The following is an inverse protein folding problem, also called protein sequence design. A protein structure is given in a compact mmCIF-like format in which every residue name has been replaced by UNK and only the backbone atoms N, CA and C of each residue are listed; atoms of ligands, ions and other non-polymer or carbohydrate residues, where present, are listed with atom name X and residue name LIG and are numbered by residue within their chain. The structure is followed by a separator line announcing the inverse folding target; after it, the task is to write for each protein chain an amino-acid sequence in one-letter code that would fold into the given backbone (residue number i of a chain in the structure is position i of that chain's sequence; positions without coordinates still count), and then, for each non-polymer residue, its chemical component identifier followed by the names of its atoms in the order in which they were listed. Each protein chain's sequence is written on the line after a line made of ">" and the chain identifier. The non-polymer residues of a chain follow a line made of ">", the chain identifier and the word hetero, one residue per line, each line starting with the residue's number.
data_IF_268229001245
#
_entry.id   IF_268229001245
#
_cell.length_a   1.000
_cell.length_b   1.000
_cell.length_c   1.000
_cell.angle_alpha   90.00
_cell.angle_beta   90.00
_cell.angle_gamma   90.00
#
_symmetry.space_group_name_H-M   'P 1'
#
loop_
_entity.id
_entity.type
_entity.pdbx_description
1 polymer ?
#
# COMPACT_ATOMS: atom_id res chain seq x y z
N UNK A 1 -0.41 -2.63 -21.66
CA UNK A 1 -1.58 -2.43 -20.56
C UNK A 1 -0.92 -1.99 -19.44
N UNK A 2 -0.15 -2.81 -18.22
CA UNK A 2 0.29 -2.76 -17.61
C UNK A 2 1.45 -1.52 -17.01
N UNK A 3 1.56 -0.74 -18.02
CA UNK A 3 2.59 0.43 -17.41
C UNK A 3 1.53 1.38 -17.04
N UNK A 4 0.48 1.64 -17.33
CA UNK A 4 -0.63 2.39 -17.31
C UNK A 4 -1.71 1.96 -16.13
N UNK A 5 -1.92 1.60 -15.64
CA UNK A 5 -1.62 0.27 -14.00
C UNK A 5 -1.07 0.36 -13.18
N UNK A 6 0.03 0.61 -13.27
CA UNK A 6 1.26 0.98 -12.74
C UNK A 6 1.23 2.51 -12.16
N UNK A 7 1.43 3.21 -13.37
CA UNK A 7 1.18 4.82 -13.61
C UNK A 7 0.23 5.61 -12.55
N UNK A 8 -0.43 4.34 -12.91
CA UNK A 8 -2.29 5.25 -12.24
C UNK A 8 -1.82 5.22 -10.59
N UNK A 9 -1.65 3.25 -9.87
CA UNK A 9 -1.35 2.98 -8.78
C UNK A 9 -0.25 3.94 -8.04
N UNK A 10 0.58 4.41 -8.81
CA UNK A 10 1.96 4.51 -7.97
C UNK A 10 1.42 6.30 -8.26
N UNK A 11 0.62 6.71 -9.03
CA UNK A 11 0.31 8.08 -8.77
C UNK A 11 -1.08 8.80 -7.85
N UNK A 12 -1.79 7.59 -7.38
CA UNK A 12 -2.48 7.63 -6.18
C UNK A 12 -1.38 7.59 -4.75
N UNK A 13 -0.61 6.79 -4.73
CA UNK A 13 0.10 6.29 -3.11
C UNK A 13 1.00 7.70 -2.95
N UNK A 14 1.77 8.01 -3.92
CA UNK A 14 2.31 9.09 -3.44
C UNK A 14 1.64 10.21 -3.20
N UNK A 15 0.23 10.92 -3.26
CA UNK A 15 -0.26 11.83 -2.50
C UNK A 15 -0.95 11.50 -0.97
N UNK A 16 -0.72 9.94 -1.51
CA UNK A 16 -1.60 9.19 0.49
C UNK A 16 -0.61 9.18 1.04
N UNK A 17 0.52 8.89 0.88
CA UNK A 17 2.05 8.57 1.60
C UNK A 17 2.28 10.12 2.29
N UNK A 18 1.98 10.94 1.17
CA UNK A 18 2.89 12.63 1.63
C UNK A 18 1.26 13.36 2.90
N UNK A 19 -0.17 12.89 2.29
CA UNK A 19 -1.09 13.17 3.65
C UNK A 19 -0.75 12.14 5.10
N UNK A 20 -0.21 11.35 5.16
CA UNK A 20 -0.27 10.41 5.90
C UNK A 20 0.97 11.14 6.87
N UNK A 21 2.29 11.41 6.17
CA UNK A 21 3.42 11.96 6.75
C UNK A 21 3.40 13.08 7.71
N UNK A 22 2.05 14.12 7.12
CA UNK A 22 1.80 15.31 7.43
C UNK A 22 1.24 15.05 9.15
N UNK A 23 0.14 14.01 8.34
CA UNK A 23 -0.37 13.38 9.58
C UNK A 23 0.35 13.27 10.94
N UNK A 24 1.46 12.20 10.65
CA UNK A 24 2.22 11.73 11.74
C UNK A 24 3.38 12.79 12.26
N UNK A 25 3.48 14.07 11.71
CA UNK A 25 4.08 15.14 12.15
C UNK A 25 3.07 15.94 13.18
N UNK A 26 2.00 16.61 12.83
CA UNK A 26 1.52 17.97 13.96
C UNK A 26 0.34 17.38 14.52
N UNK A 27 -0.60 16.44 13.80
CA UNK A 27 -2.24 16.32 14.33
C UNK A 27 -2.15 15.47 15.54
N UNK A 28 -1.39 14.33 15.40
CA UNK A 28 -1.33 13.36 16.17
C UNK A 28 -0.70 12.95 17.47
N UNK A 29 -0.27 14.31 17.99
CA UNK A 29 0.48 14.20 19.24
C UNK A 29 -0.99 13.55 20.05
N UNK A 30 -2.26 13.66 19.88
CA UNK A 30 -3.24 13.61 20.52
C UNK A 30 -3.61 12.27 20.15
N UNK A 31 -3.53 11.31 19.88
CA UNK A 31 -4.22 10.19 19.06
C UNK A 31 -3.21 9.00 19.23
N UNK A 32 -2.58 8.88 20.37
CA UNK A 32 -1.28 7.69 20.25
C UNK A 32 -2.35 6.17 20.42
N UNK A 33 -3.13 5.72 20.15
CA UNK A 33 -3.41 4.62 19.45
C UNK A 33 -4.09 4.54 18.36
N UNK A 34 -3.99 5.66 17.75
CA UNK A 34 -3.65 5.60 15.94
C UNK A 34 -2.82 5.29 15.17
N UNK A 35 -1.31 6.03 16.26
CA UNK A 35 -0.22 6.62 15.40
C UNK A 35 0.57 5.11 14.41
N UNK A 36 0.50 4.09 15.77
CA UNK A 36 0.72 2.97 15.58
C UNK A 36 0.43 2.43 13.89
N UNK A 37 -0.73 2.48 13.93
CA UNK A 37 -1.63 1.87 12.89
C UNK A 37 -1.10 2.46 11.93
N UNK A 38 -1.35 3.96 11.69
CA UNK A 38 -0.90 4.66 10.63
C UNK A 38 0.61 4.61 10.09
N UNK A 39 1.71 3.98 11.31
CA UNK A 39 2.74 3.94 10.54
C UNK A 39 3.09 2.64 10.04
N UNK A 40 2.05 1.81 10.56
CA UNK A 40 2.07 0.21 9.90
C UNK A 40 1.84 0.26 8.45
N UNK A 41 0.70 1.19 8.79
CA UNK A 41 0.12 1.63 7.12
C UNK A 41 1.33 2.10 6.39
N UNK A 42 1.75 3.27 6.97
CA UNK A 42 2.77 3.66 5.88
C UNK A 42 4.07 3.03 5.53
N UNK A 43 4.58 2.17 6.60
CA UNK A 43 5.61 1.09 5.71
C UNK A 43 4.97 0.24 5.09
N UNK A 44 3.43 -0.44 4.99
CA UNK A 44 3.36 -1.18 3.93
C UNK A 44 3.02 -0.87 2.74
N UNK A 45 2.45 1.32 2.67
CA UNK A 45 2.46 1.47 1.28
C UNK A 45 3.42 1.67 0.96
N UNK A 46 4.86 1.81 1.64
CA UNK A 46 6.01 2.02 1.02
C UNK A 46 6.32 0.73 -0.11
N UNK A 47 5.94 -0.52 1.18
CA UNK A 47 6.54 -1.84 0.03
C UNK A 47 5.29 -2.48 -1.06
N UNK A 48 4.28 -1.37 -0.82
CA UNK A 48 3.46 -1.89 -2.16
C UNK A 48 3.67 -0.74 -3.27
N UNK A 49 4.65 0.75 -2.77
CA UNK A 49 5.12 1.46 -4.40
C UNK A 49 6.59 0.78 -4.35
N UNK A 50 7.18 0.23 -3.76
CA UNK A 50 8.01 -0.32 -4.53
C UNK A 50 8.27 -1.86 -5.09
N UNK A 51 6.84 -2.49 -4.75
CA UNK A 51 6.66 -3.29 -5.49
C UNK A 51 6.10 -3.04 -6.85
N UNK A 52 5.37 -1.73 -6.99
CA UNK A 52 4.88 -1.29 -8.35
C UNK A 52 5.75 -0.99 -9.20
N UNK A 53 6.83 0.07 -8.47
CA UNK A 53 8.05 0.42 -9.46
C UNK A 53 9.02 -1.08 -9.77
N UNK A 54 9.06 -1.82 -9.09
CA UNK A 54 9.42 -3.50 -9.91
C UNK A 54 8.91 -3.65 -10.92
N UNK A 55 7.24 -3.14 -10.84
CA UNK A 55 6.53 -4.10 -11.72
C UNK A 55 6.62 -3.26 -12.85
N UNK A 56 6.99 -1.63 -12.79
CA UNK A 56 7.15 -1.17 -14.18
C UNK A 56 7.66 -1.49 -14.99
N UNK A 57 9.06 -2.03 -14.68
CA UNK A 57 9.88 -2.62 -15.56
C UNK A 57 9.86 -3.95 -15.64
N UNK A 58 8.83 -4.32 -15.38
CA UNK A 58 8.83 -5.93 -15.92
C UNK A 58 7.47 -5.86 -17.32
N UNK A 59 7.90 -6.68 -18.13
CA UNK A 59 6.99 -6.17 -19.85
C UNK A 59 5.82 -7.25 -19.75
N UNK A 60 5.98 -8.06 -18.85
CA UNK A 60 4.90 -9.39 -18.52
C UNK A 60 4.56 -10.16 -17.48
N UNK A 61 4.07 -9.29 -16.39
CA UNK A 61 3.82 -9.89 -14.75
C UNK A 61 3.24 -10.98 -14.96
N UNK A 62 3.26 -12.12 -14.24
CA UNK A 62 2.53 -13.05 -14.19
C UNK A 62 1.10 -12.89 -13.59
N UNK A 63 0.17 -13.60 -13.67
CA UNK A 63 -1.45 -12.95 -13.21
C UNK A 63 -1.59 -13.19 -11.70
N UNK A 64 -0.70 -13.81 -11.16
CA UNK A 64 -0.57 -13.26 -9.60
C UNK A 64 -0.09 -11.98 -8.98
N UNK A 65 1.22 -11.62 -10.33
CA UNK A 65 1.24 -10.01 -9.68
C UNK A 65 0.75 -9.06 -10.44
N UNK A 66 -0.31 -9.43 -11.51
CA UNK A 66 -1.56 -8.57 -12.11
C UNK A 66 -2.46 -8.34 -11.05
N UNK A 67 -3.24 -10.27 -10.35
CA UNK A 67 -3.90 -9.25 -9.63
C UNK A 67 -3.58 -8.51 -8.29
N UNK A 68 -2.55 -8.63 -7.40
CA UNK A 68 -1.36 -8.07 -6.75
C UNK A 68 -1.69 -6.72 -7.27
N UNK A 69 -1.24 -5.47 -8.64
CA UNK A 69 -1.20 -4.30 -8.77
C UNK A 69 -2.76 -3.90 -8.69
N UNK A 70 -3.95 -4.75 -9.29
CA UNK A 70 -4.88 -4.07 -8.75
C UNK A 70 -5.40 -3.56 -7.50
N UNK A 71 -5.35 -5.04 -6.40
CA UNK A 71 -5.39 -4.93 -5.15
C UNK A 71 -4.68 -3.20 -4.18
N UNK A 72 -3.75 -3.45 -4.87
CA UNK A 72 -2.74 -2.20 -4.21
C UNK A 72 -3.79 -0.96 -5.09
N UNK A 73 -3.83 -1.08 -6.21
CA UNK A 73 -4.91 0.00 -6.44
C UNK A 73 -6.30 0.31 -5.79
N UNK A 74 -6.88 -0.79 -5.58
CA UNK A 74 -7.53 -0.78 -4.72
C UNK A 74 -7.84 0.01 -3.42
N UNK A 75 -6.96 -0.95 -2.45
CA UNK A 75 -6.42 0.23 -1.78
C UNK A 75 -5.92 1.72 -1.49
N UNK A 76 -5.54 1.87 -2.46
CA UNK A 76 -5.25 3.23 -2.60
C UNK A 76 -6.43 4.44 -2.83
N UNK A 77 -7.11 3.96 -3.16
CA UNK A 77 -8.38 4.62 -3.47
C UNK A 77 -8.86 4.70 -1.78
N UNK A 78 -9.37 3.55 -1.16
CA UNK A 78 -10.07 3.23 0.01
C UNK A 78 -8.97 4.24 0.98
N UNK A 79 -7.82 4.40 0.88
CA UNK A 79 -7.14 5.21 1.46
C UNK A 79 -6.78 6.44 1.31
N UNK A 80 -7.25 7.07 0.17
CA UNK A 80 -7.61 8.30 -0.18
C UNK A 80 -8.39 9.10 0.30
N UNK A 81 -10.00 7.87 0.15
CA UNK A 81 -11.44 8.53 0.66
C UNK A 81 -11.26 8.38 2.10
N UNK A 82 -10.10 7.59 3.18
CA UNK A 82 -10.03 8.06 4.41
C UNK A 82 -9.84 9.08 4.85
N UNK A 83 -8.27 9.60 4.04
CA UNK A 83 -8.04 11.04 3.99
C UNK A 83 -8.44 11.93 4.17
N UNK A 84 -9.22 12.11 3.13
CA UNK A 84 -10.20 13.11 2.37
C UNK A 84 -11.29 13.23 3.52
N UNK A 85 -12.06 12.48 3.82
CA UNK A 85 -12.71 12.06 5.40
C UNK A 85 -12.40 12.37 6.54
N UNK A 86 -10.73 12.43 6.95
CA UNK A 86 -10.10 12.85 7.59
C UNK A 86 -10.15 14.35 7.79
N UNK A 87 -9.64 14.64 6.51
CA UNK A 87 -9.36 16.24 5.98
C UNK A 87 -10.65 17.38 6.43
N UNK A 88 -11.50 16.80 5.77
CA UNK A 88 -13.05 17.32 5.74
C UNK A 88 -13.85 17.55 7.45
N UNK A 89 -13.28 16.56 8.78
CA UNK A 89 -13.42 16.99 9.80
C UNK A 89 -11.98 17.53 10.62
N UNK A 90 -11.14 17.71 9.84
CA UNK A 90 -10.28 18.93 10.69
C UNK A 90 -10.35 20.26 10.54
N UNK A 91 -11.31 20.54 9.87
CA UNK A 91 -11.56 22.38 9.52
C UNK A 91 -12.65 22.38 10.89
N UNK A 92 -13.33 21.42 11.36
CA UNK A 92 -14.73 21.45 12.48
C UNK A 92 -13.96 20.75 13.39
N UNK A 93 -13.47 21.80 14.24
CA UNK A 93 -12.36 21.63 15.88
C UNK A 93 -12.56 20.06 16.57
N UNK A 94 -11.65 19.56 16.74
CA UNK A 94 -10.92 18.47 17.89
C UNK A 94 -11.74 17.35 17.94
N UNK A 95 -12.15 16.88 16.80
CA UNK A 95 -12.80 15.73 16.71
C UNK A 95 -12.20 14.79 15.80
N UNK A 96 -11.55 13.58 15.79
CA UNK A 96 -11.30 12.46 14.86
C UNK A 96 -12.61 12.18 14.26
N UNK A 97 -12.80 11.85 12.65
CA UNK A 97 -13.99 11.40 12.53
C UNK A 97 -14.24 9.85 13.07
N UNK A 98 -15.74 10.08 13.42
CA UNK A 98 -15.87 8.97 13.98
C UNK A 98 -15.94 7.86 12.58
N UNK A 99 -15.15 6.76 12.90
CA UNK A 99 -14.57 5.64 11.94
C UNK A 99 -13.12 5.59 11.00
N UNK A 100 -12.51 6.86 11.54
CA UNK A 100 -10.97 6.46 10.87
C UNK A 100 -10.40 5.47 11.15
N UNK A 101 -10.61 5.52 12.35
CA UNK A 101 -9.70 4.31 13.04
C UNK A 101 -9.75 2.93 12.33
N UNK A 102 -11.57 3.17 12.25
CA UNK A 102 -12.38 1.34 11.92
C UNK A 102 -11.87 1.00 10.18
N UNK A 103 -11.40 2.51 9.26
CA UNK A 103 -11.39 2.61 7.72
C UNK A 103 -9.18 1.75 8.18
N UNK A 104 -8.79 2.71 8.87
CA UNK A 104 -7.96 2.29 8.76
C UNK A 104 -7.47 0.36 9.00
N UNK A 105 -8.16 -0.06 10.10
CA UNK A 105 -8.13 -1.05 10.69
C UNK A 105 -8.57 -2.14 9.19
N UNK A 106 -9.98 -1.86 9.15
CA UNK A 106 -9.78 -2.63 7.84
C UNK A 106 -8.67 -2.22 6.48
N UNK A 107 -8.45 -1.36 6.13
CA UNK A 107 -7.29 -1.27 5.39
C UNK A 107 -6.28 -1.95 5.64
N UNK A 108 -5.76 -2.44 6.80
CA UNK A 108 -4.51 -3.19 7.00
C UNK A 108 -5.05 -4.57 7.40
N UNK A 109 -6.35 -4.69 7.30
CA UNK A 109 -6.90 -5.80 7.51
C UNK A 109 -6.95 -6.66 6.29
N UNK A 110 -7.11 -5.83 4.77
CA UNK A 110 -7.43 -6.44 4.15
C UNK A 110 -6.10 -6.86 3.34
N UNK A 111 -5.23 -5.68 3.71
CA UNK A 111 -3.66 -6.10 3.11
C UNK A 111 -3.15 -7.06 3.50
N UNK A 112 -3.27 -7.23 5.07
CA UNK A 112 -2.56 -8.58 5.61
C UNK A 112 -3.08 -10.05 5.21
N UNK A 113 -4.53 -10.08 4.93
CA UNK A 113 -5.16 -11.01 3.89
C UNK A 113 -4.55 -10.69 2.25
N UNK A 114 -4.21 -9.92 1.84
CA UNK A 114 -3.25 -9.86 0.65
C UNK A 114 -2.01 -10.61 0.62
N UNK A 115 -1.02 -10.20 1.79
CA UNK A 115 0.15 -10.68 2.12
C UNK A 115 0.18 -12.01 1.86
N UNK A 116 -0.74 -12.95 2.76
CA UNK A 116 -0.79 -14.22 2.84
C UNK A 116 -0.85 -14.95 1.37
N UNK A 117 -1.40 -14.09 0.79
CA UNK A 117 -1.32 -14.88 -0.28
C UNK A 117 -0.59 -14.58 -1.34
N UNK A 118 0.37 -13.79 -1.58
CA UNK A 118 1.38 -13.54 -1.87
C UNK A 118 2.28 -14.64 -1.67
N UNK A 119 2.67 -14.69 -0.60
CA UNK A 119 3.83 -15.32 0.72
C UNK A 119 3.62 -16.61 0.11
N UNK A 120 2.44 -17.40 -0.21
CA UNK A 120 2.42 -18.41 -0.53
C UNK A 120 2.88 -18.96 -1.95
N UNK A 121 3.00 -17.90 -2.38
CA UNK A 121 3.52 -18.45 -4.20
C UNK A 121 5.45 -18.04 -4.59
N UNK A 122 6.24 -17.78 -3.21
CA UNK A 122 7.94 -17.20 -3.45
C UNK A 122 8.62 -18.34 -3.34
N UNK A 123 7.85 -19.71 -3.18
CA UNK A 123 8.80 -21.16 -2.53
C UNK A 123 8.96 -21.80 -3.76
N UNK A 124 8.61 -21.08 -5.17
CA UNK A 124 9.54 -21.92 -6.40
C UNK A 124 10.35 -21.38 -7.41
N UNK A 125 11.15 -20.21 -6.70
CA UNK A 125 12.36 -20.03 -7.71
C UNK A 125 13.97 -19.76 -7.24
N UNK A 126 13.88 -21.21 -6.70
CA UNK A 126 15.41 -20.86 -6.71
C UNK A 126 16.06 -22.30 -7.17
N UNK A 127 16.17 -23.00 -8.50
CA UNK A 127 16.01 -23.75 -8.98
C UNK A 127 16.58 -23.86 -10.09
N UNK A 128 17.57 -24.03 -10.80
CA UNK A 128 18.40 -24.21 -12.16
C UNK A 128 18.43 -22.90 -13.04
N UNK A 129 19.41 -22.63 -12.64
CA UNK A 129 20.70 -22.43 -14.20
C UNK A 129 22.00 -23.11 -14.11
N UNK A 130 21.83 -24.11 -14.19
CA UNK A 130 23.16 -25.08 -14.14
C UNK A 130 23.53 -25.01 -15.58
N UNK A 131 25.07 -24.23 -16.18
CA UNK A 131 25.73 -24.05 -17.21
C UNK A 131 26.83 -24.63 -17.03
N UNK A 132 27.34 -25.70 -16.83
CA UNK A 132 28.51 -26.36 -17.94
C UNK A 132 29.30 -25.67 -18.05
N UNK A 133 30.58 -25.43 -17.69
CA UNK A 133 31.52 -25.19 -18.09
C UNK A 133 32.60 -26.21 -17.92
N UNK A 134 32.34 -26.73 -19.03
CA UNK A 134 33.89 -28.00 -19.17
C UNK A 134 35.00 -27.53 -19.76
N UNK A 135 36.19 -27.44 -19.74
CA UNK A 135 37.45 -27.97 -20.07
C UNK A 135 38.50 -28.21 -19.25
#
# INVERSE_FOLDING_TARGET
>A
MEAALVSVATGVLKPVLGKLAVLLGNEFKRFKGVRKEIKSLTHELAAMEAFLLKMSEVEDPDPQDKVWMNEVRELSYDMEDANDDFMLCADDKDAMPDGFIDKIKCSLGKLGKMKARHRIGRDKRSEETDHSGGR
#
